data_IF_556289568370
#
_entry.id   IF_556289568370
#
_cell.length_a   1.000
_cell.length_b   1.000
_cell.length_c   1.000
_cell.angle_alpha   90.00
_cell.angle_beta   90.00
_cell.angle_gamma   90.00
#
_symmetry.space_group_name_H-M   'P 1'
#
loop_
_entity.id
_entity.type
_entity.pdbx_description
1 polymer ?
#
# COMPACT_ATOMS: atom_id res chain seq x y z
N UNK A 1 -17.49 20.73 -1.95
CA UNK A 1 -17.33 20.97 0.01
C UNK A 1 -16.18 21.04 0.22
N UNK A 2 -15.27 21.57 1.02
CA UNK A 2 -14.14 21.53 1.50
C UNK A 2 -14.09 20.05 2.10
N UNK A 3 -14.32 19.19 2.59
CA UNK A 3 -14.33 18.34 3.20
C UNK A 3 -13.87 17.07 2.32
N UNK A 4 -14.69 17.19 1.02
CA UNK A 4 -14.73 15.60 -0.12
C UNK A 4 -13.47 16.11 -1.02
N UNK A 5 -12.72 18.16 -0.86
CA UNK A 5 -11.66 17.84 -1.55
C UNK A 5 -10.27 17.06 -0.67
N UNK A 6 -10.81 17.23 0.56
CA UNK A 6 -9.86 16.72 1.55
C UNK A 6 -9.75 15.36 1.78
N UNK A 7 -11.20 14.70 1.93
CA UNK A 7 -11.07 13.10 1.69
C UNK A 7 -10.42 12.52 0.53
N UNK A 8 -10.40 12.99 -1.05
CA UNK A 8 -9.95 12.94 -2.38
C UNK A 8 -8.48 12.69 -2.16
N UNK A 9 -7.99 13.80 -1.06
CA UNK A 9 -6.50 14.13 -1.39
C UNK A 9 -6.14 13.10 -0.68
N UNK A 10 -6.47 12.69 0.54
CA UNK A 10 -6.02 11.28 1.84
C UNK A 10 -5.92 10.33 1.00
N UNK A 11 -6.85 10.06 0.38
CA UNK A 11 -7.41 8.56 0.18
C UNK A 11 -6.38 8.72 -1.81
N UNK A 12 -6.07 9.29 -2.38
CA UNK A 12 -5.48 9.17 -3.50
C UNK A 12 -3.91 9.36 -3.19
N UNK A 13 -3.50 10.07 -1.85
CA UNK A 13 -1.79 9.40 -1.15
C UNK A 13 -1.83 8.46 -0.44
N UNK A 14 -3.06 7.70 -0.07
CA UNK A 14 -2.91 6.49 -0.07
C UNK A 14 -2.96 5.21 -0.45
N UNK A 15 -3.96 5.62 -1.92
CA UNK A 15 -3.67 4.52 -2.97
C UNK A 15 -1.99 4.95 -3.85
N UNK A 16 -1.52 5.65 -3.70
CA UNK A 16 -0.20 6.04 -4.28
C UNK A 16 0.63 5.17 -3.15
N UNK A 17 0.67 5.30 -1.79
CA UNK A 17 1.70 4.84 -1.08
C UNK A 17 1.25 3.11 -1.26
N UNK A 18 0.14 3.10 -1.06
CA UNK A 18 -0.01 1.22 -0.93
C UNK A 18 0.48 0.89 -2.74
N UNK A 19 0.28 1.91 -3.58
CA UNK A 19 0.43 0.96 -4.55
C UNK A 19 1.91 0.82 -5.04
N UNK A 20 2.84 1.90 -4.53
CA UNK A 20 4.19 1.80 -4.16
C UNK A 20 4.88 0.54 -3.55
N UNK A 21 3.97 0.20 -2.22
CA UNK A 21 4.12 -0.90 -1.33
C UNK A 21 3.99 -2.23 -2.37
N UNK A 22 2.88 -2.61 -2.97
CA UNK A 22 2.47 -3.65 -3.99
C UNK A 22 3.56 -3.47 -5.28
N UNK A 23 4.31 -2.70 -5.75
CA UNK A 23 4.82 -2.20 -7.06
C UNK A 23 6.56 -2.57 -6.41
N UNK A 24 6.78 -2.27 -5.14
CA UNK A 24 7.89 -2.31 -4.89
C UNK A 24 8.44 -3.93 -4.34
N UNK A 25 7.20 -4.33 -4.17
CA UNK A 25 7.47 -6.43 -4.25
C UNK A 25 7.13 -6.91 -5.51
N UNK A 26 6.76 -5.81 -6.24
CA UNK A 26 6.82 -6.93 -7.95
C UNK A 26 8.54 -6.90 -8.38
N UNK A 27 9.01 -5.43 -8.19
CA UNK A 27 10.08 -5.36 -8.51
C UNK A 27 10.98 -6.15 -8.15
N UNK A 28 10.76 -6.40 -6.80
CA UNK A 28 12.06 -7.05 -5.92
C UNK A 28 12.04 -8.34 -6.29
N UNK A 29 10.65 -9.10 -6.73
CA UNK A 29 10.09 -10.45 -7.26
C UNK A 29 10.68 -10.34 -8.29
N UNK A 30 10.75 -9.59 -9.55
CA UNK A 30 11.04 -9.84 -10.32
C UNK A 30 12.36 -9.81 -10.95
N UNK A 31 13.28 -8.70 -10.22
CA UNK A 31 14.76 -9.06 -10.15
C UNK A 31 15.31 -10.24 -9.16
N UNK A 32 14.80 -10.76 -8.62
CA UNK A 32 15.15 -11.52 -7.79
C UNK A 32 15.06 -13.07 -8.16
N UNK A 33 14.02 -13.11 -9.25
CA UNK A 33 14.26 -14.51 -9.76
C UNK A 33 15.10 -14.69 -11.09
N UNK A 34 15.40 -13.38 -11.54
CA UNK A 34 16.63 -13.35 -12.70
C UNK A 34 18.03 -13.56 -11.87
N UNK A 35 18.37 -13.96 -10.51
CA UNK A 35 19.86 -14.43 -10.17
C UNK A 35 19.42 -15.60 -9.55
N UNK A 36 20.74 -15.98 -9.69
CA UNK A 36 21.44 -17.45 -9.19
C UNK A 36 21.26 -17.27 -7.39
N UNK A 37 20.22 -17.77 -6.62
CA UNK A 37 20.42 -17.37 -5.29
C UNK A 37 19.50 -16.87 -5.17
N UNK A 38 18.54 -15.98 -5.83
CA UNK A 38 17.35 -14.83 -5.48
C UNK A 38 16.47 -15.87 -5.02
N UNK A 39 15.74 -16.90 -4.74
CA UNK A 39 14.57 -17.89 -4.43
C UNK A 39 14.39 -17.16 -2.61
N UNK A 40 15.07 -16.40 -1.81
CA UNK A 40 14.93 -16.57 -0.83
C UNK A 40 13.96 -14.70 -0.49
N UNK A 41 14.72 -13.89 -1.50
CA UNK A 41 13.67 -12.61 -1.85
C UNK A 41 12.95 -13.07 -2.13
N UNK A 42 12.42 -14.12 -2.75
CA UNK A 42 10.89 -14.49 -3.85
C UNK A 42 10.09 -14.76 -2.64
N UNK A 43 10.31 -15.79 -2.12
CA UNK A 43 9.59 -16.21 -0.61
C UNK A 43 9.17 -15.56 -0.04
N UNK A 44 10.46 -14.21 0.82
CA UNK A 44 9.86 -13.52 1.43
C UNK A 44 8.80 -12.60 0.75
N UNK A 45 9.36 -12.06 -0.19
CA UNK A 45 7.99 -11.25 -1.05
C UNK A 45 6.88 -11.50 -1.30
N UNK A 46 6.68 -13.18 -1.50
CA UNK A 46 5.48 -13.95 -1.31
C UNK A 46 4.51 -13.75 -0.37
N UNK A 47 5.38 -14.38 0.90
CA UNK A 47 4.67 -13.41 2.15
C UNK A 47 4.00 -12.35 2.24
N UNK A 48 4.57 -11.33 1.47
CA UNK A 48 4.13 -10.00 1.76
C UNK A 48 2.62 -9.38 0.63
N UNK A 49 2.78 -10.32 -0.21
CA UNK A 49 2.07 -9.97 -1.10
C UNK A 49 0.26 -9.42 -0.69
N UNK A 50 0.25 -10.39 0.19
CA UNK A 50 -1.33 -10.23 0.73
C UNK A 50 -1.23 -9.51 1.75
N UNK A 51 -0.01 -8.88 2.25
CA UNK A 51 -0.44 -7.51 3.37
C UNK A 51 -0.42 -6.42 2.08
N UNK A 52 0.41 -6.08 0.96
CA UNK A 52 0.20 -5.17 -0.17
C UNK A 52 -1.44 -5.18 -0.92
N UNK A 53 -1.68 -6.49 -1.26
CA UNK A 53 -2.98 -6.58 -1.92
C UNK A 53 -4.17 -5.97 -1.01
N UNK A 54 -3.95 -6.36 0.25
CA UNK A 54 -5.37 -5.63 1.61
C UNK A 54 -4.91 -4.50 1.48
N UNK A 55 -4.01 -3.82 1.77
CA UNK A 55 -3.56 -2.06 1.80
C UNK A 55 -4.19 -1.47 0.43
N UNK A 56 -3.77 -1.88 -0.67
CA UNK A 56 -4.17 -1.40 -2.00
C UNK A 56 -5.72 -1.60 -2.28
N UNK A 57 -6.07 -2.71 -1.86
CA UNK A 57 -7.51 -2.83 -1.73
C UNK A 57 -8.18 -1.79 -0.98
N UNK A 58 -7.78 -1.49 0.16
CA UNK A 58 -8.55 -0.76 1.40
C UNK A 58 -8.19 0.69 1.03
N UNK A 59 -7.44 0.97 0.62
CA UNK A 59 -6.93 2.47 0.08
C UNK A 59 -8.16 2.35 -1.31
N UNK A 60 -8.37 1.83 -2.39
CA UNK A 60 -8.90 1.85 -3.56
C UNK A 60 -10.13 1.73 -3.11
N UNK A 61 -10.96 1.22 -2.16
CA UNK A 61 -12.08 1.34 -1.45
C UNK A 61 -12.48 2.61 -1.10
N UNK A 62 -11.77 3.13 -0.62
CA UNK A 62 -11.56 4.19 0.26
C UNK A 62 -11.53 5.57 -0.89
N UNK A 63 -10.47 5.05 -1.63
CA UNK A 63 -11.13 6.33 -2.81
C UNK A 63 -12.08 6.38 -3.47
N UNK A 64 -12.55 5.07 -3.98
CA UNK A 64 -14.17 5.09 -4.38
C UNK A 64 -15.09 5.67 -3.66
N UNK A 65 -15.09 5.50 -2.21
CA UNK A 65 -16.19 6.18 -1.14
C UNK A 65 -16.05 7.56 -1.39
N UNK A 66 -14.89 8.55 -1.46
CA UNK A 66 -14.11 9.94 -1.55
C UNK A 66 -15.09 10.48 -3.08
N UNK A 67 -15.57 9.65 -4.04
CA UNK A 67 -16.05 10.54 -4.93
C UNK A 67 -17.34 10.45 -4.69
N UNK A 68 -18.34 9.95 -3.92
CA UNK A 68 -19.75 10.41 -3.53
C UNK A 68 -19.58 11.34 -2.35
N UNK A 69 -20.66 12.48 -2.88
CA UNK A 69 -21.48 13.89 -1.96
C UNK A 69 -21.85 13.48 -0.83
N UNK A 70 -21.28 13.17 0.28
CA UNK A 70 -22.26 12.98 1.83
C UNK A 70 -20.70 13.21 2.38
N UNK A 71 -21.19 14.06 3.83
CA UNK A 71 -20.09 14.18 4.90
C UNK A 71 -19.31 13.02 5.64
N UNK A 72 -20.95 12.16 6.01
CA UNK A 72 -20.08 10.85 6.87
C UNK A 72 -19.45 10.02 5.67
N UNK A 73 -19.62 9.84 4.33
CA UNK A 73 -18.83 9.18 3.71
C UNK A 73 -17.27 9.91 3.23
N UNK A 74 -17.17 10.99 3.21
CA UNK A 74 -15.91 11.66 3.65
C UNK A 74 -15.12 11.21 4.63
N UNK A 75 -15.90 11.30 5.60
CA UNK A 75 -15.07 11.03 6.94
C UNK A 75 -14.43 9.52 7.25
N UNK A 76 -15.15 8.75 6.34
CA UNK A 76 -15.18 7.01 6.65
C UNK A 76 -13.78 7.04 4.97
N UNK A 77 -13.82 7.69 4.55
CA UNK A 77 -13.01 7.64 3.34
C UNK A 77 -11.48 8.19 3.98
N UNK A 78 -11.80 9.37 4.52
CA UNK A 78 -10.25 9.96 5.75
C UNK A 78 -9.80 8.19 6.28
N UNK A 79 -10.62 8.03 7.03
CA UNK A 79 -10.16 7.01 8.19
C UNK A 79 -9.57 6.16 7.48
N UNK A 80 -10.18 5.52 6.18
CA UNK A 80 -9.52 4.26 5.38
C UNK A 80 -8.21 4.27 4.51
N UNK A 81 -8.56 5.36 4.08
CA UNK A 81 -7.21 6.20 2.71
C UNK A 81 -6.42 6.51 4.05
N UNK A 82 -6.54 7.55 4.84
CA UNK A 82 -5.41 7.83 5.50
C UNK A 82 -4.44 6.51 6.78
N UNK A 83 -5.47 5.84 7.25
CA UNK A 83 -5.29 4.25 7.68
C UNK A 83 -4.49 2.85 7.20
N UNK A 84 -5.59 2.76 6.09
CA UNK A 84 -4.71 2.21 4.99
C UNK A 84 -3.69 2.70 4.14
N UNK A 85 -2.97 3.79 3.92
CA UNK A 85 -1.96 4.45 3.66
C UNK A 85 -0.85 4.18 4.27
N UNK A 86 -1.43 4.66 5.46
CA UNK A 86 0.26 5.07 6.58
C UNK A 86 0.06 3.70 7.27
N UNK A 87 -0.60 2.57 7.05
CA UNK A 87 -0.47 1.17 7.34
C UNK A 87 0.64 0.44 6.38
N UNK A 88 -0.09 0.22 4.90
CA UNK A 88 1.05 0.15 3.60
C UNK A 88 2.74 1.09 3.56
N UNK A 89 2.76 2.40 3.97
CA UNK A 89 3.96 3.08 4.46
C UNK A 89 4.83 2.26 5.44
N UNK A 90 4.37 1.70 6.32
CA UNK A 90 4.69 0.99 7.74
C UNK A 90 5.34 -0.33 7.03
N UNK A 91 4.52 -1.20 6.35
CA UNK A 91 4.96 -2.40 5.79
C UNK A 91 5.49 -2.29 4.55
N UNK A 92 5.83 -0.95 3.90
CA UNK A 92 6.60 -0.67 3.15
C UNK A 92 8.30 -0.29 3.68
N UNK A 93 8.13 0.25 4.41
CA UNK A 93 9.77 0.90 5.18
C UNK A 93 10.20 -0.95 5.87
N UNK A 94 9.31 -1.28 6.85
CA UNK A 94 9.24 -2.58 6.96
C UNK A 94 10.33 -3.80 6.46
N UNK A 95 9.46 -3.80 4.99
CA UNK A 95 10.11 -4.84 3.69
C UNK A 95 11.54 -4.27 3.60
N UNK A 96 11.54 -2.95 3.33
CA UNK A 96 12.69 -2.39 2.41
C UNK A 96 14.19 -2.50 4.22
N UNK A 97 13.67 -2.23 5.11
CA UNK A 97 14.42 -2.23 6.25
C UNK A 97 15.18 -3.59 6.46
N UNK A 98 14.06 -4.67 6.68
CA UNK A 98 14.29 -6.04 6.39
C UNK A 98 15.59 -6.78 5.32
N UNK A 99 14.99 -6.34 4.17
CA UNK A 99 15.79 -6.50 2.94
C UNK A 99 16.88 -6.34 3.29
N UNK A 100 17.30 -4.71 3.62
CA UNK A 100 18.87 -3.77 3.96
C UNK A 100 19.49 -4.74 4.84
N UNK A 101 19.08 -5.07 5.72
CA UNK A 101 19.49 -6.02 6.57
C UNK A 101 20.09 -7.48 6.52
N UNK A 102 19.45 -7.64 5.45
CA UNK A 102 19.64 -9.56 5.01
C UNK A 102 18.60 -10.16 5.45
N UNK A 103 17.31 -9.88 6.53
CA UNK A 103 16.87 -10.48 7.34
C UNK A 103 15.61 -10.74 6.26
N UNK A 104 15.59 -10.97 5.49
CA UNK A 104 14.36 -11.58 4.63
C UNK A 104 14.02 -13.17 4.18
#
# INVERSE_FOLDING_TARGET
MVLGLVAFLVTLAGVLVAAGHAGYLAMLTSAAKKRAGGQPAVDFARKRFPIAGVGLGVTLLALLISIGDSPSADIVAILLGGGGGVASLKALQSTQGKFRKGQF
#
